data_IF_353535377706
#
_entry.id   IF_353535377706
#
_cell.length_a   1.000
_cell.length_b   1.000
_cell.length_c   1.000
_cell.angle_alpha   90.00
_cell.angle_beta   90.00
_cell.angle_gamma   90.00
#
_symmetry.space_group_name_H-M   'P 1'
#
loop_
_entity.id
_entity.type
_entity.pdbx_description
1 polymer ?
#
# COMPACT_ATOMS: atom_id res chain seq x y z
N UNK A 1 96.82 -10.94 -44.45
CA UNK A 1 95.87 -10.51 -45.10
C UNK A 1 95.12 -11.25 -43.11
N UNK A 2 94.73 -10.01 -42.74
CA UNK A 2 94.12 -9.83 -41.54
C UNK A 2 92.35 -9.75 -41.42
N UNK A 3 92.06 -10.64 -41.25
CA UNK A 3 90.39 -10.38 -41.74
C UNK A 3 89.73 -10.07 -40.07
N UNK A 4 88.96 -8.91 -40.29
CA UNK A 4 88.41 -8.42 -38.94
C UNK A 4 87.09 -8.80 -38.57
N UNK A 5 87.08 -9.41 -37.98
CA UNK A 5 85.14 -9.98 -37.00
C UNK A 5 85.15 -8.82 -36.20
N UNK A 6 83.99 -8.17 -36.99
CA UNK A 6 83.20 -7.12 -36.50
C UNK A 6 81.77 -7.73 -35.58
N UNK A 7 81.86 -8.26 -34.46
CA UNK A 7 80.92 -8.39 -33.44
C UNK A 7 79.98 -7.27 -33.48
N UNK A 8 78.52 -7.91 -33.63
CA UNK A 8 77.36 -6.78 -33.51
C UNK A 8 76.61 -7.40 -32.40
N UNK A 9 76.89 -6.47 -31.53
CA UNK A 9 75.72 -6.56 -29.97
C UNK A 9 74.44 -5.95 -30.60
N UNK A 10 73.70 -6.95 -30.42
CA UNK A 10 72.00 -6.56 -30.53
C UNK A 10 71.40 -6.35 -29.19
N UNK A 11 71.54 -5.21 -28.79
CA UNK A 11 70.63 -4.75 -27.46
C UNK A 11 69.24 -4.67 -27.90
N UNK A 12 68.36 -5.75 -27.03
CA UNK A 12 67.19 -5.66 -26.78
C UNK A 12 66.64 -5.07 -25.97
N UNK A 13 65.72 -3.69 -26.51
CA UNK A 13 65.45 -2.88 -25.56
C UNK A 13 63.95 -3.88 -24.82
N UNK A 14 63.97 -4.49 -23.76
CA UNK A 14 62.78 -5.27 -23.20
C UNK A 14 62.17 -3.31 -22.85
N UNK A 15 61.18 -3.04 -23.39
CA UNK A 15 60.04 -2.44 -23.22
C UNK A 15 59.08 -3.08 -22.06
N UNK A 16 58.94 -2.74 -20.88
CA UNK A 16 58.03 -3.24 -20.22
C UNK A 16 56.77 -2.50 -20.30
N UNK A 17 56.11 -3.27 -20.73
CA UNK A 17 54.69 -2.18 -20.15
C UNK A 17 54.34 -2.32 -19.08
N UNK A 18 54.46 -0.86 -18.49
CA UNK A 18 53.83 -0.35 -17.24
C UNK A 18 52.38 -0.09 -17.62
N UNK A 19 51.69 -1.38 -16.50
CA UNK A 19 49.75 -1.30 -16.74
C UNK A 19 49.91 -0.06 -15.93
N UNK A 20 49.37 0.97 -16.06
CA UNK A 20 48.80 2.01 -15.48
C UNK A 20 48.05 1.43 -15.49
N UNK A 21 47.78 1.61 -13.13
CA UNK A 21 46.68 1.47 -12.93
C UNK A 21 46.08 2.49 -12.69
N UNK A 22 44.87 2.81 -13.90
CA UNK A 22 43.86 4.38 -13.23
C UNK A 22 43.54 4.14 -11.82
N UNK A 23 43.74 5.43 -11.23
CA UNK A 23 43.04 6.07 -10.28
C UNK A 23 41.36 5.53 -9.92
N UNK A 24 41.03 5.01 -9.17
CA UNK A 24 39.38 4.87 -9.22
C UNK A 24 38.35 5.74 -9.66
N UNK A 25 37.73 5.69 -9.82
CA UNK A 25 36.33 6.66 -10.41
C UNK A 25 35.35 7.07 -9.14
N UNK A 26 35.58 7.99 -9.36
CA UNK A 26 34.62 8.76 -8.11
C UNK A 26 33.07 8.30 -8.10
N UNK A 27 32.31 8.32 -7.25
CA UNK A 27 30.78 7.51 -7.27
C UNK A 27 30.18 8.01 -5.91
N UNK A 28 28.65 8.08 -6.00
CA UNK A 28 28.03 8.90 -4.99
C UNK A 28 27.84 7.22 -3.78
N UNK A 29 27.36 6.20 -4.53
CA UNK A 29 26.80 4.94 -3.74
C UNK A 29 27.38 4.00 -4.59
N UNK A 30 28.38 2.80 -4.04
CA UNK A 30 28.29 1.75 -4.49
C UNK A 30 27.98 0.46 -3.29
N UNK A 31 26.66 -0.67 -3.94
CA UNK A 31 26.38 -1.29 -3.12
C UNK A 31 27.11 -2.52 -3.65
N UNK A 32 27.41 -3.69 -2.64
CA UNK A 32 28.37 -4.81 -2.87
C UNK A 32 27.53 -5.66 -2.00
N UNK A 33 28.25 -6.96 -2.58
CA UNK A 33 28.12 -8.41 -1.67
C UNK A 33 26.67 -8.78 -1.69
N UNK A 34 26.13 -8.52 -2.85
CA UNK A 34 24.55 -9.07 -2.25
C UNK A 34 24.13 -9.48 -4.15
N UNK A 35 23.06 -9.42 -4.65
CA UNK A 35 22.13 -10.04 -5.23
C UNK A 35 21.57 -8.76 -5.97
N UNK A 36 22.48 -8.88 -7.05
CA UNK A 36 21.62 -7.54 -7.62
C UNK A 36 20.78 -8.10 -8.93
N UNK A 37 19.52 -7.96 -8.89
CA UNK A 37 18.79 -8.71 -10.17
C UNK A 37 18.31 -7.44 -11.09
N UNK A 38 18.93 -7.56 -12.35
CA UNK A 38 18.63 -6.44 -13.31
C UNK A 38 17.52 -6.31 -13.56
N UNK A 39 16.42 -7.68 -14.15
CA UNK A 39 15.49 -7.65 -14.61
C UNK A 39 15.29 -7.33 -16.27
N UNK A 40 16.59 -7.81 -16.85
CA UNK A 40 16.73 -7.63 -18.44
C UNK A 40 16.63 -8.65 -19.41
N UNK A 41 16.33 -9.02 -20.26
CA UNK A 41 15.56 -9.74 -20.90
C UNK A 41 16.31 -11.47 -20.70
N UNK A 42 17.65 -11.12 -19.98
CA UNK A 42 18.37 -12.50 -19.77
C UNK A 42 18.47 -12.80 -18.24
N UNK A 43 17.64 -11.59 -17.18
CA UNK A 43 17.12 -11.80 -16.19
C UNK A 43 18.62 -11.86 -14.91
N UNK A 44 19.91 -11.07 -15.60
CA UNK A 44 21.31 -11.16 -15.38
C UNK A 44 20.74 -10.41 -13.68
N UNK A 45 22.97 -11.55 -12.96
CA UNK A 45 22.58 -11.31 -11.50
C UNK A 45 23.76 -10.93 -11.54
N UNK A 46 24.04 -9.72 -10.72
CA UNK A 46 25.23 -9.23 -10.16
C UNK A 46 25.76 -9.35 -8.87
N UNK A 47 26.53 -8.94 -8.12
CA UNK A 47 27.33 -8.57 -6.69
C UNK A 47 27.50 -7.28 -5.92
N UNK A 48 27.46 -6.32 -7.40
CA UNK A 48 27.69 -4.85 -6.98
C UNK A 48 27.03 -4.06 -7.81
N UNK A 49 26.42 -2.70 -7.94
CA UNK A 49 26.45 -1.88 -8.57
C UNK A 49 27.15 -0.66 -7.97
N UNK A 50 27.27 0.42 -8.95
CA UNK A 50 27.75 1.57 -8.62
C UNK A 50 27.14 2.35 -9.50
N UNK A 51 26.53 3.84 -8.47
CA UNK A 51 25.56 4.96 -8.75
C UNK A 51 26.07 6.22 -8.89
N UNK A 52 26.12 7.34 -9.63
CA UNK A 52 26.70 8.65 -9.78
C UNK A 52 25.81 9.82 -10.07
N UNK A 53 25.47 10.94 -9.10
CA UNK A 53 24.02 11.53 -9.90
C UNK A 53 23.44 11.03 -10.05
N UNK A 54 22.32 9.79 -9.38
CA UNK A 54 21.25 9.58 -9.81
C UNK A 54 21.12 8.40 -10.69
N UNK A 55 22.34 8.05 -11.10
CA UNK A 55 22.60 7.00 -12.16
C UNK A 55 23.10 5.81 -11.63
N UNK A 56 22.81 4.77 -12.44
CA UNK A 56 23.75 3.73 -12.51
C UNK A 56 24.43 3.66 -13.52
N UNK A 57 25.75 3.75 -13.16
CA UNK A 57 27.07 3.62 -13.97
C UNK A 57 27.88 2.35 -14.70
N UNK A 58 27.72 1.61 -13.47
CA UNK A 58 28.02 0.29 -13.36
C UNK A 58 27.38 -0.61 -12.55
N UNK A 59 27.45 -2.35 -12.84
CA UNK A 59 26.52 -3.51 -12.77
C UNK A 59 27.87 -4.42 -12.47
N UNK A 60 28.26 -5.29 -11.63
CA UNK A 60 29.25 -6.03 -11.99
C UNK A 60 29.18 -6.99 -10.72
N UNK A 61 30.68 -7.67 -10.45
CA UNK A 61 30.96 -8.36 -9.21
C UNK A 61 31.67 -7.13 -8.27
N UNK A 62 32.13 -8.13 -7.29
CA UNK A 62 32.76 -6.99 -6.22
C UNK A 62 33.73 -6.69 -6.73
N UNK A 63 34.50 -7.03 -7.90
CA UNK A 63 35.69 -6.05 -8.70
C UNK A 63 35.42 -4.34 -8.56
N UNK A 64 34.48 -4.34 -8.72
CA UNK A 64 33.76 -2.74 -8.97
C UNK A 64 34.31 -2.01 -7.34
N UNK A 65 34.86 -2.45 -6.64
CA UNK A 65 35.28 -2.18 -5.14
C UNK A 65 36.57 -1.36 -5.30
N UNK A 66 36.87 -2.10 -6.60
CA UNK A 66 38.60 -1.31 -6.25
C UNK A 66 38.74 -0.34 -8.04
N UNK A 67 37.49 -0.43 -8.75
CA UNK A 67 37.21 0.61 -9.53
C UNK A 67 36.50 1.78 -9.32
N UNK A 68 36.05 1.92 -8.38
CA UNK A 68 35.51 3.15 -8.27
C UNK A 68 35.49 3.73 -6.36
N UNK A 69 35.83 4.57 -6.13
CA UNK A 69 36.14 5.59 -5.06
C UNK A 69 34.49 6.31 -4.63
N UNK A 70 33.87 5.32 -3.91
CA UNK A 70 32.48 5.77 -3.50
C UNK A 70 32.22 6.75 -1.98
N UNK A 71 31.55 7.85 -2.36
CA UNK A 71 31.41 8.66 -0.91
C UNK A 71 30.75 8.11 -0.34
N UNK A 72 29.62 6.49 -0.51
CA UNK A 72 28.92 5.59 0.66
C UNK A 72 29.22 4.28 -0.08
N UNK A 73 29.44 3.57 0.92
CA UNK A 73 29.59 2.04 0.48
C UNK A 73 28.53 1.69 1.26
N UNK A 74 28.14 0.17 1.06
CA UNK A 74 26.75 0.00 1.37
C UNK A 74 27.32 -1.55 1.28
N UNK A 75 27.50 -3.04 2.29
CA UNK A 75 27.89 -3.83 2.03
C UNK A 75 26.15 -5.01 2.72
N UNK A 76 25.34 -5.57 1.24
CA UNK A 76 24.32 -5.96 1.31
C UNK A 76 24.08 -7.09 2.10
N UNK A 77 25.11 -7.69 2.76
CA UNK A 77 25.04 -9.29 3.24
C UNK A 77 24.44 -10.07 2.56
N UNK A 78 24.31 -10.23 0.90
CA UNK A 78 23.73 -11.12 0.41
C UNK A 78 22.05 -11.25 0.06
N UNK A 79 21.63 -9.52 0.22
CA UNK A 79 20.80 -9.56 0.31
C UNK A 79 20.86 -8.81 -1.10
N UNK A 80 19.17 -9.31 -1.88
CA UNK A 80 18.64 -8.53 -3.20
C UNK A 80 18.24 -7.49 -3.34
N UNK A 81 19.09 -7.27 -4.05
CA UNK A 81 18.18 -5.70 -4.83
C UNK A 81 17.46 -5.93 -6.49
N UNK A 82 16.85 -5.24 -6.27
CA UNK A 82 15.33 -5.35 -7.52
C UNK A 82 15.85 -3.80 -7.94
N UNK A 83 15.41 -3.52 -9.81
CA UNK A 83 14.41 -1.96 -9.99
C UNK A 83 13.48 -1.78 -9.14
N UNK A 84 13.16 -0.93 -8.75
CA UNK A 84 11.54 -0.21 -8.29
C UNK A 84 10.33 -0.72 -8.54
N UNK A 85 9.44 -1.39 -8.49
CA UNK A 85 8.44 -2.02 -8.45
C UNK A 85 7.45 -0.73 -9.60
N UNK A 86 7.03 -1.18 -10.29
CA UNK A 86 5.37 0.02 -11.25
C UNK A 86 4.45 -0.83 -10.77
N UNK A 87 3.65 -0.30 -9.57
CA UNK A 87 2.19 -0.82 -9.82
C UNK A 87 1.50 -0.43 -11.18
N UNK A 88 0.92 -1.23 -11.85
CA UNK A 88 0.34 -0.64 -12.65
C UNK A 88 -1.30 -1.10 -12.72
N UNK A 89 -1.62 -1.54 -11.04
CA UNK A 89 -3.25 -1.71 -11.31
C UNK A 89 -3.80 -1.21 -9.86
N UNK A 90 -3.38 -0.21 -9.27
CA UNK A 90 -3.48 0.09 -8.15
C UNK A 90 -5.28 1.00 -7.76
N UNK A 91 -5.92 0.75 -6.44
CA UNK A 91 -7.06 1.36 -6.50
C UNK A 91 -6.62 2.20 -4.93
N UNK A 92 -6.79 3.78 -5.31
CA UNK A 92 -6.52 4.51 -4.30
C UNK A 92 -6.97 5.52 -4.26
N UNK A 93 -7.80 5.99 -3.27
CA UNK A 93 -8.89 7.12 -3.24
C UNK A 93 -8.62 7.75 -1.66
N UNK A 94 -9.03 8.95 -1.74
CA UNK A 94 -9.06 9.83 -0.24
C UNK A 94 -10.92 9.36 0.32
N UNK A 95 -10.30 8.73 1.61
CA UNK A 95 -11.71 9.09 2.85
C UNK A 95 -12.43 9.94 3.10
N UNK A 96 -13.16 10.47 3.00
CA UNK A 96 -14.23 11.34 3.71
C UNK A 96 -13.95 11.18 5.25
N UNK A 97 -14.11 12.54 5.80
CA UNK A 97 -13.73 12.45 7.61
C UNK A 97 -14.71 11.35 8.23
N UNK A 98 -15.90 11.19 7.62
CA UNK A 98 -16.89 10.44 7.90
C UNK A 98 -16.78 8.89 7.84
N UNK A 99 -15.85 8.76 7.36
CA UNK A 99 -15.27 7.48 7.08
C UNK A 99 -15.09 6.57 8.12
N UNK A 100 -15.07 5.47 8.45
CA UNK A 100 -14.50 4.54 9.42
C UNK A 100 -13.51 3.65 8.89
N UNK A 101 -12.37 3.04 8.94
CA UNK A 101 -11.47 2.07 8.71
C UNK A 101 -12.21 0.61 9.73
N UNK A 102 -12.65 -0.16 9.37
CA UNK A 102 -13.35 -1.19 9.87
C UNK A 102 -12.32 -2.62 10.05
N UNK A 103 -11.49 -2.62 9.19
CA UNK A 103 -10.73 -3.77 8.30
C UNK A 103 -10.00 -4.64 10.09
N UNK A 104 -9.70 -3.94 11.05
CA UNK A 104 -8.95 -4.55 12.08
C UNK A 104 -10.25 -4.48 13.49
N UNK A 105 -10.88 -4.11 13.28
CA UNK A 105 -11.90 -4.35 13.87
C UNK A 105 -12.22 -6.02 14.57
N UNK A 106 -12.34 -6.35 15.81
CA UNK A 106 -12.15 -7.40 16.44
C UNK A 106 -13.60 -7.95 17.71
N UNK A 107 -14.47 -6.70 17.44
CA UNK A 107 -15.69 -7.18 18.50
C UNK A 107 -16.77 -6.09 17.66
N UNK A 108 -17.88 -6.24 18.17
CA UNK A 108 -19.17 -5.55 18.23
C UNK A 108 -18.68 -4.23 18.73
N UNK A 109 -18.42 -4.46 20.19
CA UNK A 109 -18.36 -3.59 21.13
C UNK A 109 -17.34 -2.88 20.60
N UNK A 110 -16.13 -2.93 20.01
CA UNK A 110 -15.62 -1.90 19.29
C UNK A 110 -15.34 -1.26 18.24
N UNK A 111 -16.94 -2.41 17.79
CA UNK A 111 -17.35 -1.03 16.37
C UNK A 111 -17.92 0.13 17.33
N UNK A 112 -19.05 -0.58 17.78
CA UNK A 112 -19.27 1.06 18.83
C UNK A 112 -18.58 1.82 19.47
N UNK A 113 -17.36 1.40 19.75
CA UNK A 113 -16.49 2.75 20.22
C UNK A 113 -16.04 3.43 18.97
N UNK A 114 -15.75 2.67 18.26
CA UNK A 114 -15.10 3.41 16.91
C UNK A 114 -16.35 4.71 16.61
N UNK A 115 -17.59 4.22 16.48
CA UNK A 115 -18.81 4.39 16.06
C UNK A 115 -19.22 6.08 17.02
N UNK A 116 -19.31 5.64 18.36
CA UNK A 116 -18.76 6.95 19.19
C UNK A 116 -17.92 7.80 19.11
N UNK A 117 -16.98 7.47 18.74
CA UNK A 117 -15.84 8.20 18.50
C UNK A 117 -16.02 9.44 17.10
N UNK A 118 -16.69 8.50 16.35
CA UNK A 118 -16.75 9.54 14.74
C UNK A 118 -17.97 10.51 15.27
N UNK A 119 -18.90 9.98 15.57
CA UNK A 119 -20.14 10.89 16.54
C UNK A 119 -19.72 12.07 17.64
N UNK A 120 -18.96 11.91 18.20
CA UNK A 120 -17.87 13.17 18.77
C UNK A 120 -17.51 13.75 18.26
N UNK A 121 -16.63 13.13 16.80
CA UNK A 121 -15.71 14.08 16.13
C UNK A 121 -16.30 15.19 15.30
N UNK A 122 -17.66 14.73 14.46
CA UNK A 122 -18.76 14.97 13.49
C UNK A 122 -20.07 16.03 14.40
N UNK A 123 -20.15 15.47 15.41
CA UNK A 123 -21.18 16.04 15.89
C UNK A 123 -22.37 15.09 15.51
N UNK A 124 -23.79 15.28 16.22
CA UNK A 124 -25.05 15.45 16.02
C UNK A 124 -25.25 15.49 14.82
N UNK A 125 -26.59 14.32 13.97
CA UNK A 125 -26.78 14.59 12.37
C UNK A 125 -26.12 14.33 10.97
N UNK A 126 -24.76 14.21 11.73
CA UNK A 126 -23.82 14.50 10.48
C UNK A 126 -24.01 12.22 9.98
N UNK A 127 -24.16 12.09 8.76
CA UNK A 127 -23.92 10.51 8.62
C UNK A 127 -22.29 10.23 8.72
N UNK A 128 -23.10 8.92 9.57
CA UNK A 128 -20.74 8.08 9.38
C UNK A 128 -21.16 6.67 8.52
N UNK A 129 -20.14 6.71 8.18
CA UNK A 129 -19.69 5.47 7.01
C UNK A 129 -18.86 4.51 7.40
N UNK A 130 -18.70 3.65 7.16
CA UNK A 130 -17.76 2.64 7.64
C UNK A 130 -17.50 1.57 6.60
N UNK A 131 -15.97 0.62 6.50
CA UNK A 131 -16.31 -0.42 5.64
C UNK A 131 -15.46 -1.31 6.33
N UNK A 132 -15.20 -2.47 6.33
CA UNK A 132 -14.49 -3.48 6.10
C UNK A 132 -14.48 -4.72 7.24
N UNK A 133 -15.85 -4.48 8.04
CA UNK A 133 -16.30 -5.11 9.18
C UNK A 133 -16.40 -6.71 8.72
N UNK A 134 -16.44 -7.59 9.55
CA UNK A 134 -16.68 -9.23 9.41
C UNK A 134 -16.94 -9.82 10.80
N UNK A 135 -18.10 -10.14 10.14
CA UNK A 135 -18.44 -11.46 11.79
C UNK A 135 -16.97 -12.19 11.79
N UNK A 136 -16.99 -12.77 10.98
CA UNK A 136 -15.65 -13.76 11.46
C UNK A 136 -14.92 -13.54 12.14
N UNK A 137 -14.55 -11.99 12.07
CA UNK A 137 -13.07 -11.62 12.80
C UNK A 137 -13.82 -10.97 14.36
N UNK A 138 -15.12 -11.12 14.74
CA UNK A 138 -15.55 -10.50 15.83
C UNK A 138 -16.03 -11.56 17.10
N UNK A 139 -15.59 -11.24 18.05
CA UNK A 139 -15.40 -11.96 19.58
C UNK A 139 -16.89 -12.75 19.37
N UNK A 140 -17.61 -11.72 18.82
CA UNK A 140 -19.39 -12.13 19.17
C UNK A 140 -19.64 -13.45 18.21
N UNK A 141 -19.15 -13.58 17.49
CA UNK A 141 -19.28 -14.27 16.03
C UNK A 141 -20.74 -14.24 15.44
N UNK A 142 -20.63 -12.57 15.29
CA UNK A 142 -22.37 -12.24 14.86
C UNK A 142 -21.56 -11.33 14.10
N UNK A 143 -23.31 -10.73 13.33
CA UNK A 143 -23.14 -9.52 12.66
C UNK A 143 -23.17 -8.16 13.30
N UNK A 144 -22.98 -7.45 13.37
CA UNK A 144 -23.99 -5.97 13.97
C UNK A 144 -24.80 -5.76 13.42
N UNK A 145 -25.98 -5.24 14.77
CA UNK A 145 -27.33 -5.21 14.08
C UNK A 145 -27.57 -3.68 14.54
N UNK A 146 -28.75 -3.30 14.00
CA UNK A 146 -29.34 -1.85 13.84
C UNK A 146 -29.60 -1.42 15.56
N UNK A 147 -29.94 -2.37 16.25
CA UNK A 147 -29.90 -1.82 17.50
C UNK A 147 -28.69 -1.73 18.44
N UNK A 148 -27.10 -2.06 17.80
CA UNK A 148 -25.76 -2.13 18.10
C UNK A 148 -25.75 -0.60 17.83
N UNK A 149 -25.59 0.00 16.50
CA UNK A 149 -25.49 0.90 15.71
C UNK A 149 -26.65 1.87 16.42
N UNK A 150 -28.18 1.82 16.80
CA UNK A 150 -28.91 2.56 17.23
C UNK A 150 -28.47 3.24 18.56
N UNK A 151 -27.29 2.28 19.63
CA UNK A 151 -26.85 2.29 20.90
C UNK A 151 -25.58 3.55 20.64
N UNK A 152 -25.31 3.12 19.71
CA UNK A 152 -23.88 4.07 19.24
C UNK A 152 -23.69 5.55 18.93
N UNK A 153 -24.79 5.48 18.35
CA UNK A 153 -25.04 6.48 17.08
C UNK A 153 -26.71 6.71 17.53
N UNK A 154 -27.28 7.64 18.39
CA UNK A 154 -28.68 7.70 18.28
C UNK A 154 -28.93 8.75 17.31
N UNK A 155 -28.43 9.55 17.57
CA UNK A 155 -28.80 10.85 17.05
C UNK A 155 -27.93 11.71 15.02
N UNK A 156 -27.55 10.35 14.61
CA UNK A 156 -26.62 10.61 13.78
C UNK A 156 -26.84 8.64 12.35
N UNK A 157 -27.07 9.16 11.22
CA UNK A 157 -27.06 7.87 10.24
C UNK A 157 -26.49 7.44 10.30
N UNK A 158 -26.31 5.62 10.13
CA UNK A 158 -25.18 4.88 10.52
C UNK A 158 -24.92 4.28 8.90
N UNK A 159 -24.00 4.20 8.07
CA UNK A 159 -24.03 3.01 6.96
C UNK A 159 -22.61 2.13 7.64
N UNK A 160 -22.59 0.99 7.55
CA UNK A 160 -21.32 0.18 7.80
C UNK A 160 -21.00 -0.98 6.83
N UNK A 161 -20.06 -0.86 5.53
CA UNK A 161 -20.38 -2.24 4.57
C UNK A 161 -18.99 -2.81 5.27
N UNK A 162 -19.73 -4.14 4.27
CA UNK A 162 -18.46 -5.07 5.41
C UNK A 162 -17.88 -5.71 4.12
N UNK A 163 -16.60 -6.26 4.91
CA UNK A 163 -15.74 -6.71 3.51
C UNK A 163 -16.15 -7.09 2.74
N UNK A 164 -15.84 -7.12 1.48
CA UNK A 164 -16.46 -7.80 0.04
C UNK A 164 -17.21 -7.34 -0.46
N UNK A 165 -18.06 -5.81 0.34
CA UNK A 165 -19.10 -5.10 -0.34
C UNK A 165 -20.32 -5.46 -1.02
N UNK A 166 -20.72 -6.99 -0.29
CA UNK A 166 -21.77 -7.35 -0.58
C UNK A 166 -23.02 -6.98 0.35
N UNK A 167 -22.73 -6.24 1.80
CA UNK A 167 -23.91 -6.21 2.68
C UNK A 167 -22.83 -4.92 2.58
N UNK A 168 -24.59 -4.24 3.89
CA UNK A 168 -24.02 -2.92 4.67
C UNK A 168 -25.13 -3.26 6.07
N UNK A 169 -24.17 -2.95 7.64
CA UNK A 169 -25.70 -2.49 8.41
C UNK A 169 -25.98 -1.08 8.44
N UNK A 170 -27.28 -0.99 9.29
CA UNK A 170 -27.48 0.51 8.99
C UNK A 170 -28.28 0.43 10.70
N UNK A 171 -28.44 1.86 10.82
CA UNK A 171 -29.78 2.66 12.01
C UNK A 171 -31.18 2.32 11.64
N UNK A 172 -31.03 2.68 12.54
CA UNK A 172 -32.87 2.74 12.60
C UNK A 172 -33.60 4.63 11.88
N UNK A 173 -31.95 5.27 12.36
CA UNK A 173 -32.38 6.99 11.75
C UNK A 173 -31.70 6.38 9.85
N UNK A 174 -30.91 5.88 9.99
CA UNK A 174 -30.63 5.94 8.18
C UNK A 174 -31.57 5.02 7.24
N UNK A 175 -32.40 3.78 8.12
CA UNK A 175 -33.95 3.17 7.74
C UNK A 175 -34.75 4.39 7.47
N UNK A 176 -35.13 5.14 8.60
CA UNK A 176 -36.26 6.41 8.36
C UNK A 176 -35.48 7.13 7.53
N UNK A 177 -34.41 7.85 6.92
CA UNK A 177 -33.88 8.61 6.03
C UNK A 177 -34.69 7.99 4.79
N UNK A 178 -34.09 7.19 4.41
CA UNK A 178 -34.29 5.96 3.50
C UNK A 178 -35.81 5.53 3.07
N UNK A 179 -36.92 5.97 4.22
CA UNK A 179 -38.47 5.67 4.40
C UNK A 179 -38.67 4.30 3.78
N UNK A 180 -37.34 3.37 5.06
CA UNK A 180 -37.82 1.86 4.56
C UNK A 180 -38.32 1.60 6.13
N UNK A 181 -38.90 0.72 6.17
CA UNK A 181 -39.84 -0.02 7.48
C UNK A 181 -39.43 -1.54 7.50
N UNK A 182 -40.66 -2.13 8.28
CA UNK A 182 -40.42 -3.39 8.74
C UNK A 182 -41.19 -3.76 7.83
N UNK A 183 -42.66 -3.27 6.84
CA UNK A 183 -43.42 -3.43 5.94
C UNK A 183 -42.82 -3.46 4.92
N UNK A 184 -41.68 -2.49 4.76
CA UNK A 184 -41.15 -2.45 2.95
C UNK A 184 -40.65 -4.06 1.97
N UNK A 185 -40.90 -3.89 0.94
CA UNK A 185 -40.81 -5.09 0.27
C UNK A 185 -38.89 -5.27 0.01
N UNK A 186 -38.79 -6.49 0.12
CA UNK A 186 -37.04 -6.65 -0.75
C UNK A 186 -36.65 -5.80 -1.58
N UNK A 187 -35.79 -4.96 -1.92
CA UNK A 187 -35.49 -4.71 -3.20
C UNK A 187 -35.02 -5.33 -4.35
N UNK A 188 -35.32 -5.35 -5.71
CA UNK A 188 -35.17 -5.74 -6.76
C UNK A 188 -33.42 -6.65 -6.47
N UNK A 189 -33.10 -8.03 -6.48
CA UNK A 189 -31.80 -8.33 -5.79
C UNK A 189 -31.48 -8.06 -4.95
N UNK A 190 -31.92 -7.90 -3.97
CA UNK A 190 -31.52 -7.63 -2.46
C UNK A 190 -32.55 -7.85 -1.27
N UNK A 191 -31.72 -7.82 -0.04
CA UNK A 191 -32.44 -8.37 1.10
C UNK A 191 -32.72 -7.48 2.06
N UNK A 192 -33.35 -7.44 2.32
CA UNK A 192 -33.86 -6.26 4.10
C UNK A 192 -33.63 -7.85 5.14
N UNK A 193 -32.72 -7.64 5.64
CA UNK A 193 -32.67 -8.95 6.69
C UNK A 193 -33.38 -8.17 7.70
N UNK A 194 -34.43 -9.38 8.50
CA UNK A 194 -35.37 -9.45 9.64
C UNK A 194 -35.14 -10.94 10.69
N UNK A 195 -35.20 -10.12 11.84
CA UNK A 195 -35.15 -10.80 12.92
C UNK A 195 -36.61 -11.91 12.67
N UNK A 196 -36.16 -12.90 14.16
CA UNK A 196 -37.62 -13.51 14.09
C UNK A 196 -38.73 -13.52 14.58
N UNK A 197 -39.03 -12.31 14.73
CA UNK A 197 -39.87 -11.11 14.66
C UNK A 197 -40.49 -10.55 13.89
N UNK A 198 -39.89 -10.62 12.76
CA UNK A 198 -40.26 -9.91 11.37
C UNK A 198 -39.76 -8.38 11.23
N UNK A 199 -39.14 -7.83 12.35
CA UNK A 199 -38.43 -6.45 12.24
C UNK A 199 -36.90 -6.27 11.77
N UNK A 200 -36.82 -5.07 10.81
CA UNK A 200 -35.46 -5.10 10.32
C UNK A 200 -34.32 -5.21 11.10
N UNK A 201 -33.33 -5.91 11.18
CA UNK A 201 -32.13 -6.23 12.21
C UNK A 201 -30.80 -5.02 11.93
N UNK A 202 -31.06 -4.54 10.76
CA UNK A 202 -30.19 -3.15 9.75
C UNK A 202 -29.55 -4.20 8.79
N UNK A 203 -29.34 -5.68 8.65
CA UNK A 203 -28.35 -5.55 7.68
C UNK A 203 -28.99 -5.61 6.02
N UNK A 204 -28.81 -4.84 5.09
CA UNK A 204 -29.16 -5.05 3.38
C UNK A 204 -27.99 -5.79 2.51
N UNK A 205 -28.50 -6.84 1.65
CA UNK A 205 -27.69 -7.75 1.30
C UNK A 205 -27.96 -7.18 -0.20
N UNK A 206 -26.83 -6.51 -1.32
CA UNK A 206 -26.36 -6.43 -2.44
C UNK A 206 -27.42 -5.36 -2.84
N UNK A 207 -27.79 -4.31 -2.20
CA UNK A 207 -28.52 -3.07 -2.25
C UNK A 207 -28.41 -2.47 -1.17
N UNK A 208 -27.04 -2.57 -0.71
CA UNK A 208 -26.97 -1.46 0.57
C UNK A 208 -27.34 0.11 -0.22
N UNK A 209 -26.56 0.40 -1.48
CA UNK A 209 -26.74 1.48 -2.38
C UNK A 209 -28.56 2.32 -2.22
N UNK A 210 -29.57 1.62 -1.41
CA UNK A 210 -30.92 2.27 -1.21
C UNK A 210 -30.63 3.00 -0.09
N UNK A 211 -29.56 3.08 0.84
CA UNK A 211 -29.08 3.54 1.75
C UNK A 211 -28.18 5.03 1.71
N UNK A 212 -27.23 4.32 0.54
CA UNK A 212 -26.08 4.87 0.37
C UNK A 212 -25.94 6.00 -0.15
N UNK A 213 -26.93 5.91 -1.31
CA UNK A 213 -27.35 6.86 -1.94
C UNK A 213 -27.47 8.02 -1.60
N UNK A 214 -28.23 8.55 0.14
CA UNK A 214 -28.19 9.50 1.04
C UNK A 214 -27.34 10.18 1.79
N UNK A 215 -26.15 9.09 1.68
CA UNK A 215 -24.89 9.99 2.00
C UNK A 215 -24.36 11.49 0.96
N UNK A 216 -24.06 12.01 1.95
CA UNK A 216 -23.56 13.03 0.84
C UNK A 216 -22.52 13.14 0.29
N UNK A 217 -22.20 12.93 -1.20
CA UNK A 217 -20.90 13.02 -1.72
C UNK A 217 -19.94 13.80 -0.88
N UNK A 218 -18.96 13.24 -0.66
CA UNK A 218 -17.72 13.60 -0.31
C UNK A 218 -17.11 14.49 -1.34
N UNK A 219 -16.78 15.95 -0.91
CA UNK A 219 -15.84 16.89 -1.21
C UNK A 219 -14.43 16.57 -2.24
N UNK A 220 -14.15 17.07 -2.97
CA UNK A 220 -12.50 16.78 -2.73
C UNK A 220 -11.86 17.40 -1.87
N UNK A 221 -12.12 18.47 -0.75
CA UNK A 221 -10.96 18.78 -0.17
C UNK A 221 -11.63 18.00 1.13
N UNK A 222 -12.53 17.45 1.66
CA UNK A 222 -12.78 16.37 2.37
C UNK A 222 -11.89 15.32 2.08
N UNK A 223 -11.34 14.59 1.25
CA UNK A 223 -10.99 13.48 1.18
C UNK A 223 -9.31 13.85 0.43
N UNK A 224 -8.96 14.66 0.35
CA UNK A 224 -7.55 15.15 -0.27
C UNK A 224 -6.57 14.67 0.69
N UNK A 225 -6.93 15.14 2.26
CA UNK A 225 -5.87 14.83 3.04
C UNK A 225 -5.52 13.15 3.74
N UNK A 226 -6.60 12.22 3.39
CA UNK A 226 -6.50 10.46 3.49
C UNK A 226 -5.85 10.26 2.24
N UNK A 227 -5.96 11.08 0.77
CA UNK A 227 -5.44 10.33 -0.49
C UNK A 227 -4.24 11.04 -0.41
N UNK A 228 -3.45 11.85 0.39
CA UNK A 228 -1.44 12.17 0.08
C UNK A 228 -1.09 10.85 1.56
N UNK A 229 -1.86 10.60 2.40
CA UNK A 229 -1.68 9.66 3.47
C UNK A 229 -1.38 8.31 2.56
N UNK A 230 -2.69 8.00 2.03
CA UNK A 230 -2.51 6.86 1.15
C UNK A 230 -1.28 6.73 0.00
N UNK A 231 -0.43 7.63 -0.52
CA UNK A 231 0.09 7.50 -1.16
C UNK A 231 1.68 8.02 -0.44
N UNK A 232 1.56 8.52 0.43
CA UNK A 232 2.92 8.45 1.80
C UNK A 232 2.96 6.89 2.06
N UNK A 233 2.09 6.34 2.73
CA UNK A 233 2.09 4.73 2.48
C UNK A 233 2.48 4.09 1.79
N UNK A 234 2.49 4.22 0.38
CA UNK A 234 2.90 3.46 -0.25
C UNK A 234 4.53 3.80 -0.61
N UNK A 235 4.89 4.55 -0.69
CA UNK A 235 6.73 4.75 -0.56
C UNK A 235 7.68 4.29 0.45
#
# INVERSE_FOLDING_TARGET
MVKSWRSRVLVFAFLGAIAACEPPEPVDLLLHNGKIVTVDDAFSIYQAVAVRDGVIVDVGGDDLLSRYEATRTIDLEGKTVLPGFNDTHLHISGDPIRQIDLTETGSVAELQEQVRAKVAELGEGEWITGYGWSEDAFTEQRKPTRADLDEAAPSNPVTLTRAGGHSAVVNSLAFDLAGISKDSPNPDRGILEKDRRGELNGVIRERQDIVGRLVPRATREETRPSFVQHLQDLL
#
